data_IF_662593208779
#
_entry.id   IF_662593208779
#
_cell.length_a   1.000
_cell.length_b   1.000
_cell.length_c   1.000
_cell.angle_alpha   90.00
_cell.angle_beta   90.00
_cell.angle_gamma   90.00
#
_symmetry.space_group_name_H-M   'P 1'
#
loop_
_entity.id
_entity.type
_entity.pdbx_description
1 polymer ?
#
# COMPACT_ATOMS: atom_id res chain seq x y z
N UNK A 1 9.79 3.69 -19.92
CA UNK A 1 9.70 3.93 -18.62
C UNK A 1 8.84 2.49 -18.24
N UNK A 2 9.67 1.98 -17.23
CA UNK A 2 8.87 0.77 -16.61
C UNK A 2 7.59 1.71 -15.93
N UNK A 3 6.44 0.65 -16.07
CA UNK A 3 5.06 1.22 -15.17
C UNK A 3 5.74 1.06 -13.57
N UNK A 4 5.07 2.30 -12.69
CA UNK A 4 5.39 1.78 -11.66
C UNK A 4 4.13 0.82 -10.77
N UNK A 5 4.90 -0.21 -10.76
CA UNK A 5 4.17 -1.26 -9.03
C UNK A 5 4.15 -0.92 -7.86
N UNK A 6 2.68 -1.44 -7.78
CA UNK A 6 2.65 -0.40 -6.22
C UNK A 6 2.30 -1.92 -5.18
N UNK A 7 2.62 -1.76 -4.14
CA UNK A 7 2.21 -2.79 -3.13
C UNK A 7 1.47 -1.88 -2.04
N UNK A 8 0.10 -1.97 -1.93
CA UNK A 8 -0.43 -1.54 -0.78
C UNK A 8 -0.13 -2.12 -0.02
N UNK A 9 -0.03 -1.08 1.44
CA UNK A 9 0.00 -1.77 2.65
C UNK A 9 -1.72 -2.35 3.55
N UNK A 10 -1.44 -2.91 4.70
CA UNK A 10 -3.06 -3.48 5.11
C UNK A 10 -3.97 -1.83 5.32
N UNK A 11 -2.90 -0.56 5.93
CA UNK A 11 -3.56 0.45 6.27
C UNK A 11 -4.27 1.12 5.08
N UNK A 12 -4.34 0.81 3.83
CA UNK A 12 -4.76 1.31 2.57
C UNK A 12 -6.21 0.65 2.74
N UNK A 13 -7.46 1.25 2.45
CA UNK A 13 -8.44 0.60 2.35
C UNK A 13 -8.68 -0.39 0.48
N UNK A 14 -9.59 -1.61 1.07
CA UNK A 14 -9.87 -2.16 -0.23
C UNK A 14 -10.25 -1.43 -1.35
N UNK A 15 -11.25 -0.60 -0.95
CA UNK A 15 -11.88 0.68 -1.59
C UNK A 15 -10.62 1.41 -2.73
N UNK A 16 -9.94 1.96 -1.88
CA UNK A 16 -8.54 2.75 -2.20
C UNK A 16 -7.81 2.00 -3.35
N UNK A 17 -7.80 0.71 -3.22
CA UNK A 17 -7.13 0.01 -4.26
C UNK A 17 -7.84 -0.58 -5.19
N UNK A 18 -9.15 -0.43 -5.22
CA UNK A 18 -9.94 -0.92 -5.96
C UNK A 18 -10.37 0.51 -7.52
N UNK A 19 -10.38 1.38 -6.64
CA UNK A 19 -10.00 2.79 -7.12
C UNK A 19 -9.23 3.01 -8.18
N UNK A 20 -8.16 3.13 -7.44
CA UNK A 20 -6.95 3.33 -8.44
C UNK A 20 -6.47 2.25 -9.17
N UNK A 21 -6.98 0.59 -9.26
CA UNK A 21 -6.82 -0.36 -10.35
C UNK A 21 -7.73 0.36 -11.63
N UNK A 22 -8.66 0.71 -11.23
CA UNK A 22 -10.04 1.22 -12.03
C UNK A 22 -9.47 2.54 -12.55
N UNK A 23 -8.26 2.77 -12.14
CA UNK A 23 -7.71 4.16 -13.18
C UNK A 23 -6.88 3.49 -14.27
N UNK A 24 -6.27 2.12 -13.74
CA UNK A 24 -4.76 1.84 -14.56
C UNK A 24 -3.67 1.61 -13.92
N UNK A 25 -3.86 2.05 -12.27
CA UNK A 25 -2.69 1.71 -11.69
C UNK A 25 -2.09 0.19 -11.49
N UNK A 26 -1.18 -0.25 -11.77
CA UNK A 26 -0.77 -1.36 -11.27
C UNK A 26 -0.18 -1.57 -9.58
N UNK A 27 -1.55 -1.92 -8.93
CA UNK A 27 -1.09 -1.90 -7.75
C UNK A 27 -1.94 -2.82 -6.84
N UNK A 28 -1.30 -3.60 -5.78
CA UNK A 28 -1.90 -4.95 -5.58
C UNK A 28 -1.60 -4.75 -3.69
N UNK A 29 -2.27 -4.92 -2.62
CA UNK A 29 -2.60 -5.12 -1.61
C UNK A 29 -1.32 -6.45 -1.35
N UNK A 30 -1.13 -5.60 0.43
CA UNK A 30 -0.12 -7.36 0.94
C UNK A 30 -0.69 -8.38 1.39
N UNK A 31 -1.88 -7.88 1.78
CA UNK A 31 -3.04 -8.93 2.22
C UNK A 31 -3.31 -10.07 0.93
N UNK A 32 -3.35 -9.40 -0.34
CA UNK A 32 -3.55 -10.60 -1.79
C UNK A 32 -2.26 -11.25 -1.71
N UNK A 33 -1.24 -11.11 -1.23
CA UNK A 33 -0.16 -11.87 -0.99
C UNK A 33 0.55 -12.80 -0.09
N UNK A 34 0.50 -12.07 1.37
CA UNK A 34 0.74 -12.65 1.86
C UNK A 34 -0.06 -12.86 3.36
N UNK A 35 0.09 -13.27 4.34
CA UNK A 35 -0.87 -13.01 5.03
C UNK A 35 -1.21 -12.48 5.75
N UNK A 36 -2.28 -11.91 6.47
CA UNK A 36 -2.67 -10.24 7.37
C UNK A 36 -2.29 -10.16 8.54
N UNK A 37 -1.20 -11.31 9.25
CA UNK A 37 -0.20 -11.56 10.20
C UNK A 37 1.26 -11.25 9.74
N UNK A 38 1.58 -10.73 8.59
CA UNK A 38 3.28 -11.13 7.85
C UNK A 38 3.67 -9.84 8.66
N UNK A 39 4.85 -9.81 8.92
CA UNK A 39 6.07 -9.14 9.26
C UNK A 39 6.00 -8.29 8.42
N UNK A 40 6.45 -6.47 8.44
CA UNK A 40 6.62 -5.42 7.93
C UNK A 40 7.97 -5.70 6.92
N UNK A 41 9.27 -6.70 7.66
CA UNK A 41 10.41 -7.27 7.04
C UNK A 41 9.95 -8.56 5.77
N UNK A 42 8.91 -8.89 6.12
CA UNK A 42 8.06 -9.91 4.71
C UNK A 42 7.57 -8.91 3.52
N UNK A 43 7.17 -7.96 4.25
CA UNK A 43 6.42 -7.24 2.54
C UNK A 43 7.44 -6.30 2.14
N UNK A 44 8.14 -5.54 2.89
CA UNK A 44 9.67 -5.20 2.24
C UNK A 44 10.46 -6.08 1.74
N UNK A 45 10.80 -7.01 1.85
CA UNK A 45 11.11 -8.23 1.49
C UNK A 45 10.65 -8.56 -0.05
N UNK A 46 9.62 -9.10 0.07
CA UNK A 46 8.40 -9.07 -1.62
C UNK A 46 8.16 -8.04 -2.12
N UNK A 47 8.31 -6.62 -1.95
CA UNK A 47 8.70 -5.34 -2.47
C UNK A 47 9.71 -5.50 -3.99
N UNK A 48 10.87 -5.93 -2.42
CA UNK A 48 12.32 -5.79 -3.07
C UNK A 48 12.76 -6.68 -4.08
N UNK A 49 12.32 -7.83 -3.57
CA UNK A 49 12.42 -8.99 -4.91
C UNK A 49 11.05 -8.87 -6.26
N UNK A 50 9.92 -8.42 -5.92
CA UNK A 50 9.27 -8.30 -6.90
C UNK A 50 9.50 -6.80 -7.67
N UNK A 51 10.14 -5.66 -7.30
CA UNK A 51 10.39 -4.65 -7.77
C UNK A 51 9.45 -3.65 -7.91
N UNK A 52 8.86 -3.66 -6.21
CA UNK A 52 7.15 -2.74 -6.27
C UNK A 52 7.74 -1.78 -5.33
N UNK A 53 6.82 -0.40 -5.67
CA UNK A 53 7.04 0.07 -4.53
C UNK A 53 5.76 0.35 -3.27
N UNK A 54 5.91 0.27 -2.46
CA UNK A 54 5.27 -0.24 -1.23
C UNK A 54 4.76 1.42 -0.74
N UNK A 55 3.39 1.38 -0.94
CA UNK A 55 2.51 2.38 -0.63
C UNK A 55 1.70 2.12 0.90
N UNK A 56 2.16 3.05 1.38
CA UNK A 56 1.84 2.80 2.59
C UNK A 56 1.01 4.91 3.17
N UNK A 57 -0.07 4.27 4.73
CA UNK A 57 -0.75 5.65 4.91
C UNK A 57 -0.34 5.62 6.48
N UNK A 58 0.43 6.82 6.86
CA UNK A 58 0.18 7.37 8.34
C UNK A 58 -0.93 7.36 8.54
N UNK A 59 -1.91 7.48 9.58
CA UNK A 59 -3.36 7.36 10.04
C UNK A 59 -3.02 8.76 11.26
N UNK A 60 -2.16 9.05 11.44
CA UNK A 60 -1.96 10.05 12.77
C UNK A 60 -1.72 11.56 11.93
N UNK A 61 -1.49 11.24 10.37
CA UNK A 61 -1.84 12.92 9.30
C UNK A 61 -2.88 13.88 9.79
N UNK A 62 -3.85 12.69 9.51
CA UNK A 62 -5.22 13.14 9.78
C UNK A 62 -5.55 13.78 11.08
N UNK A 63 -5.05 12.86 12.09
CA UNK A 63 -5.67 13.66 13.52
C UNK A 63 -4.83 14.85 13.43
N UNK A 64 -3.36 14.79 12.48
CA UNK A 64 -2.89 16.47 13.03
C UNK A 64 -3.17 17.62 12.09
N UNK A 65 -3.56 17.37 11.16
CA UNK A 65 -4.52 18.27 10.30
C UNK A 65 -6.10 18.48 11.21
N UNK A 66 -6.72 17.46 11.74
CA UNK A 66 -7.80 17.86 12.32
C UNK A 66 -7.34 19.10 13.77
N UNK A 67 -6.24 18.60 14.32
CA UNK A 67 -5.67 19.37 15.52
C UNK A 67 -5.38 20.91 15.26
N UNK A 68 -4.97 21.24 14.11
CA UNK A 68 -4.60 22.59 13.52
C UNK A 68 -5.77 23.28 13.24
N UNK A 69 -6.52 22.89 13.05
CA UNK A 69 -7.86 23.83 13.06
C UNK A 69 -8.60 24.53 13.95
#
# INVERSE_FOLDING_TARGET
MSSLRLLADVHISPLTVAALRSQGYDIVRTTDLLPATAADAEILELARVEGKVVLTQDLDFSMLVALSN
#
